data_IF_335597987984
#
_entry.id   IF_335597987984
#
_cell.length_a   1.000
_cell.length_b   1.000
_cell.length_c   1.000
_cell.angle_alpha   90.00
_cell.angle_beta   90.00
_cell.angle_gamma   90.00
#
_symmetry.space_group_name_H-M   'P 1'
#
loop_
_entity.id
_entity.type
_entity.pdbx_description
1 polymer ?
#
# COMPACT_ATOMS: atom_id res chain seq x y z
N UNK A 1 -1.02 -7.00 -23.79
CA UNK A 1 -0.35 -6.99 -22.40
C UNK A 1 1.33 -6.85 -22.26
N UNK A 2 1.79 -6.07 -21.72
CA UNK A 2 2.98 -5.49 -21.53
C UNK A 2 4.13 -6.29 -21.07
N UNK A 3 4.84 -7.23 -21.67
CA UNK A 3 6.03 -7.80 -20.95
C UNK A 3 6.67 -7.20 -19.78
N UNK A 4 6.36 -7.20 -18.79
CA UNK A 4 7.76 -6.64 -18.09
C UNK A 4 7.21 -5.86 -16.55
N UNK A 5 8.02 -5.43 -15.50
CA UNK A 5 7.45 -5.00 -14.20
C UNK A 5 6.05 -3.40 -14.41
N UNK A 6 5.22 -3.56 -13.99
CA UNK A 6 4.27 -2.55 -13.84
C UNK A 6 5.51 -0.72 -13.31
N UNK A 7 4.68 -0.13 -13.91
CA UNK A 7 5.56 0.44 -13.83
C UNK A 7 6.10 1.54 -12.53
N UNK A 8 6.84 1.98 -11.93
CA UNK A 8 7.42 2.26 -10.11
C UNK A 8 8.07 3.72 -10.22
N UNK A 9 8.55 4.13 -11.37
CA UNK A 9 9.34 5.45 -11.57
C UNK A 9 7.96 5.68 -13.07
N UNK A 10 8.94 7.30 -13.57
CA UNK A 10 8.31 8.44 -14.13
C UNK A 10 9.00 7.93 -15.55
N UNK A 11 10.46 7.44 -15.49
CA UNK A 11 11.02 6.74 -16.43
C UNK A 11 10.26 5.67 -17.04
N UNK A 12 9.90 4.93 -16.13
CA UNK A 12 9.03 3.30 -16.36
C UNK A 12 7.80 3.50 -17.75
N UNK A 13 7.44 5.01 -16.90
CA UNK A 13 6.20 5.38 -17.90
C UNK A 13 6.03 5.91 -19.13
N UNK A 14 7.52 6.73 -19.53
CA UNK A 14 7.92 6.85 -20.39
C UNK A 14 8.42 6.03 -21.05
N UNK A 15 9.10 5.13 -21.01
CA UNK A 15 9.25 3.83 -21.75
C UNK A 15 8.07 2.87 -22.46
N UNK A 16 7.25 3.19 -21.50
CA UNK A 16 6.10 2.28 -22.28
C UNK A 16 5.01 3.48 -22.95
N UNK A 17 5.67 4.59 -23.12
CA UNK A 17 4.70 5.93 -23.79
C UNK A 17 2.99 6.27 -22.71
N UNK A 18 3.17 6.34 -21.65
CA UNK A 18 2.28 6.62 -20.51
C UNK A 18 2.53 8.10 -20.00
N UNK A 19 1.58 8.50 -20.69
CA UNK A 19 1.67 10.25 -19.94
C UNK A 19 0.89 10.28 -18.70
N UNK A 20 -0.10 9.20 -18.09
CA UNK A 20 -0.93 9.49 -17.14
C UNK A 20 -1.30 8.04 -16.72
N UNK A 21 -1.21 7.55 -15.61
CA UNK A 21 -2.15 6.34 -15.03
C UNK A 21 -3.12 6.45 -14.74
N UNK A 22 -4.19 5.43 -15.27
CA UNK A 22 -5.45 5.47 -14.88
C UNK A 22 -5.72 4.95 -13.08
N UNK A 23 -4.79 4.10 -12.79
CA UNK A 23 -4.86 3.69 -11.25
C UNK A 23 -3.25 4.03 -10.54
N UNK A 24 -3.27 4.58 -9.55
CA UNK A 24 -1.86 4.48 -8.58
C UNK A 24 -2.05 3.16 -7.42
N UNK A 25 -1.55 2.12 -7.23
CA UNK A 25 -1.70 1.57 -6.25
C UNK A 25 -0.52 1.57 -4.85
N UNK A 26 -0.92 1.99 -4.26
CA UNK A 26 0.24 2.37 -2.45
C UNK A 26 0.10 0.56 -2.27
N UNK A 27 1.05 0.39 -1.62
CA UNK A 27 1.09 -0.79 -1.35
C UNK A 27 2.42 -0.64 -0.25
N UNK A 28 1.65 -1.34 1.21
CA UNK A 28 2.61 -1.61 2.49
C UNK A 28 4.08 -2.51 2.35
N UNK A 29 4.04 -3.24 1.66
CA UNK A 29 4.55 -4.25 0.89
C UNK A 29 5.72 -4.03 -0.35
N UNK A 30 6.65 -4.16 -0.19
CA UNK A 30 8.17 -4.43 -1.63
C UNK A 30 6.88 -4.56 -2.91
N UNK A 31 7.70 -4.27 -3.73
CA UNK A 31 6.83 -4.40 -4.67
C UNK A 31 7.62 -5.97 -5.59
N UNK A 32 6.72 -7.05 -5.42
CA UNK A 32 7.23 -8.36 -6.02
C UNK A 32 5.97 -8.70 -6.99
N UNK A 33 6.28 -8.90 -7.95
CA UNK A 33 5.38 -9.33 -9.08
C UNK A 33 4.69 -10.81 -9.38
N UNK A 34 4.06 -10.89 -8.19
CA UNK A 34 4.06 -12.50 -8.01
C UNK A 34 2.88 -12.76 -7.47
N UNK A 35 1.78 -13.93 -7.87
CA UNK A 35 0.39 -13.92 -7.61
C UNK A 35 0.66 -13.91 -5.65
N UNK A 36 1.24 -14.47 -5.14
CA UNK A 36 0.99 -14.49 -3.95
C UNK A 36 1.15 -12.77 -3.43
N UNK A 37 1.13 -11.69 -3.86
CA UNK A 37 0.93 -10.45 -3.29
C UNK A 37 -0.41 -9.88 -4.35
N UNK A 38 -1.09 -9.38 -3.07
CA UNK A 38 -2.51 -8.64 -3.59
C UNK A 38 -2.51 -7.24 -4.31
N UNK A 39 -0.98 -6.82 -4.03
CA UNK A 39 -0.98 -5.68 -4.80
C UNK A 39 -0.87 -5.70 -6.69
N UNK A 40 0.18 -7.38 -7.18
CA UNK A 40 0.21 -8.01 -8.18
C UNK A 40 -0.67 -7.94 -9.04
N UNK A 41 -1.62 -8.98 -8.12
CA UNK A 41 -2.64 -9.95 -8.89
C UNK A 41 -3.87 -8.41 -9.25
N UNK A 42 -4.15 -7.42 -8.52
CA UNK A 42 -5.36 -6.27 -8.83
C UNK A 42 -4.20 -5.73 -10.00
N UNK A 43 -3.26 -5.28 -9.74
CA UNK A 43 -3.11 -4.39 -10.81
C UNK A 43 -2.42 -5.25 -12.41
N UNK A 44 -2.37 -6.67 -12.38
CA UNK A 44 -2.15 -7.28 -13.37
C UNK A 44 -3.60 -7.46 -14.07
N UNK A 45 -4.83 -7.70 -13.07
CA UNK A 45 -5.88 -8.14 -13.38
C UNK A 45 -6.68 -6.17 -13.98
N UNK A 46 -6.50 -5.53 -13.49
CA UNK A 46 -6.84 -4.08 -14.21
C UNK A 46 -6.12 -3.89 -15.45
N UNK A 47 -4.73 -4.34 -15.72
CA UNK A 47 -3.76 -4.37 -16.85
C UNK A 47 -4.21 -5.21 -17.93
N UNK A 48 -5.05 -5.97 -17.66
CA UNK A 48 -5.34 -7.04 -18.41
C UNK A 48 -6.73 -6.77 -19.41
N UNK A 49 -7.64 -5.66 -18.03
CA UNK A 49 -8.57 -5.26 -18.92
C UNK A 49 -8.21 -3.61 -19.66
N UNK A 50 -7.53 -3.05 -19.71
CA UNK A 50 -6.97 -2.31 -20.73
C UNK A 50 -6.52 -1.24 -20.06
N UNK A 51 -7.16 -0.87 -18.04
CA UNK A 51 -6.17 0.24 -17.64
C UNK A 51 -4.66 -0.23 -17.59
N UNK A 52 -3.67 1.51 -17.07
CA UNK A 52 -2.75 1.71 -16.79
C UNK A 52 -2.55 1.33 -15.41
N UNK A 53 -1.54 0.58 -14.85
CA UNK A 53 -1.42 0.65 -13.36
C UNK A 53 -0.34 0.90 -12.89
N UNK A 54 0.61 2.01 -12.13
CA UNK A 54 2.10 1.99 -11.50
C UNK A 54 1.89 1.74 -10.36
N UNK A 55 2.57 1.36 -9.38
CA UNK A 55 2.60 0.95 -8.43
C UNK A 55 4.25 1.51 -7.20
N UNK A 56 3.31 2.12 -6.17
CA UNK A 56 4.37 3.06 -4.98
C UNK A 56 4.36 1.73 -3.91
N UNK A 57 5.19 1.56 -3.86
CA UNK A 57 5.83 0.56 -2.83
C UNK A 57 6.43 0.91 -1.63
N UNK A 58 5.74 0.98 -0.88
CA UNK A 58 6.44 1.22 0.91
C UNK A 58 6.32 2.76 0.71
N UNK A 59 5.85 3.95 0.42
CA UNK A 59 6.02 4.60 0.41
C UNK A 59 7.05 5.65 1.62
N UNK A 60 7.53 6.67 1.62
CA UNK A 60 8.46 7.27 2.66
C UNK A 60 6.79 8.36 2.98
N UNK A 61 6.18 7.28 4.16
CA UNK A 61 5.13 8.03 4.81
C UNK A 61 5.25 9.87 5.56
N UNK A 62 6.56 10.03 5.83
CA UNK A 62 7.12 11.19 6.59
C UNK A 62 7.51 12.11 5.34
N UNK A 63 7.35 11.63 4.00
CA UNK A 63 7.26 12.67 2.84
C UNK A 63 6.77 12.41 2.33
N UNK A 64 5.50 13.71 2.12
CA UNK A 64 4.34 13.87 0.92
C UNK A 64 4.72 13.90 -0.84
N UNK A 65 5.99 14.09 -0.67
CA UNK A 65 6.70 13.90 -2.24
C UNK A 65 6.82 12.64 -2.51
N UNK A 66 6.79 11.42 -1.31
CA UNK A 66 6.68 10.49 -1.84
C UNK A 66 5.33 9.54 -2.61
N UNK A 67 4.54 10.30 -2.59
CA UNK A 67 3.07 9.59 -2.89
C UNK A 67 2.84 10.94 -4.65
N UNK A 68 3.70 11.17 -4.39
CA UNK A 68 3.32 11.79 -6.15
C UNK A 68 4.42 11.60 -7.53
N UNK A 69 5.27 10.41 -7.15
CA UNK A 69 6.33 10.32 -8.06
C UNK A 69 5.74 9.56 -9.13
N UNK A 70 4.80 8.94 -9.24
CA UNK A 70 3.98 8.62 -10.75
C UNK A 70 3.04 9.52 -11.06
N UNK A 71 2.91 10.88 -10.02
CA UNK A 71 1.96 12.43 -10.34
C UNK A 71 0.52 11.60 -10.24
N UNK A 72 -0.77 12.56 -10.68
CA UNK A 72 -2.35 12.01 -10.56
C UNK A 72 -2.67 11.06 -10.88
N UNK A 73 -3.36 9.94 -11.05
CA UNK A 73 -3.58 8.99 -11.52
C UNK A 73 -5.28 9.71 -11.97
N UNK A 74 -6.01 9.00 -13.49
CA UNK A 74 -6.73 9.56 -13.75
C UNK A 74 -7.94 9.01 -12.95
N UNK A 75 -8.10 8.11 -12.25
CA UNK A 75 -9.00 7.29 -11.92
C UNK A 75 -9.43 7.35 -10.47
N UNK A 76 -8.05 7.17 -9.72
CA UNK A 76 -7.84 7.08 -8.66
C UNK A 76 -6.94 6.30 -7.89
N UNK A 77 -6.49 6.31 -6.57
CA UNK A 77 -5.31 5.69 -6.00
C UNK A 77 -6.41 4.49 -5.13
N UNK A 78 -5.66 2.94 -5.35
CA UNK A 78 -5.35 1.85 -4.64
C UNK A 78 -4.36 1.97 -3.49
N UNK A 79 -5.22 1.31 -2.28
CA UNK A 79 -4.39 1.98 -1.32
C UNK A 79 -4.64 0.14 -0.63
N UNK A 80 -3.38 -0.35 0.24
CA UNK A 80 -3.36 -1.49 0.53
C UNK A 80 -2.45 -1.82 2.10
N UNK A 81 -2.66 -2.10 2.82
CA UNK A 81 -1.29 -1.86 4.05
C UNK A 81 -0.13 -3.27 3.88
N UNK A 82 -0.70 -3.99 2.50
CA UNK A 82 0.00 -5.55 2.60
C UNK A 82 -0.87 -6.39 2.52
N UNK A 83 -0.17 -7.86 2.30
CA UNK A 83 -0.12 -9.12 2.45
C UNK A 83 -0.67 -9.02 3.90
N UNK A 84 -0.39 -8.51 4.85
CA UNK A 84 -0.63 -8.76 6.53
C UNK A 84 -1.07 -6.93 7.07
N UNK A 85 -2.08 -7.00 8.03
CA UNK A 85 -2.24 -6.21 8.72
C UNK A 85 -0.93 -5.58 9.78
N UNK A 86 -0.79 -3.93 9.33
CA UNK A 86 0.42 -3.42 10.18
C UNK A 86 0.82 -4.00 11.27
N UNK A 87 -0.20 -3.54 12.43
CA UNK A 87 -0.32 -3.92 13.65
C UNK A 87 0.15 -5.78 14.20
N UNK A 88 -0.40 -6.46 13.05
CA UNK A 88 -0.04 -7.38 13.21
C UNK A 88 1.05 -8.11 12.65
N UNK A 89 1.97 -7.18 11.83
CA UNK A 89 3.14 -7.73 11.60
C UNK A 89 4.56 -6.99 12.38
N UNK A 90 3.97 -5.75 12.80
CA UNK A 90 4.93 -5.05 13.71
C UNK A 90 4.77 -5.76 14.98
N UNK A 91 3.87 -6.08 15.40
CA UNK A 91 4.10 -6.68 16.70
C UNK A 91 3.49 -8.23 17.27
N UNK A 92 4.35 -8.37 18.10
CA UNK A 92 3.72 -10.00 18.75
C UNK A 92 2.44 -10.04 19.98
N UNK A 93 2.12 -10.96 20.18
CA UNK A 93 0.70 -10.98 20.90
C UNK A 93 1.21 -10.29 22.20
N UNK A 94 2.59 -10.52 22.52
CA UNK A 94 2.84 -9.56 23.63
C UNK A 94 3.30 -8.18 23.60
N UNK A 95 2.59 -7.53 22.64
CA UNK A 95 3.05 -6.41 22.07
C UNK A 95 4.38 -5.74 22.21
N UNK A 96 5.39 -6.98 22.05
CA UNK A 96 6.56 -6.34 21.51
C UNK A 96 6.64 -6.00 20.04
N UNK A 97 7.91 -4.90 19.78
CA UNK A 97 7.93 -4.57 18.56
C UNK A 97 8.14 -5.89 17.82
N UNK A 98 8.44 -6.58 16.78
CA UNK A 98 9.11 -7.29 16.19
C UNK A 98 10.39 -6.50 15.65
N UNK A 99 11.38 -7.10 15.61
CA UNK A 99 12.77 -6.77 15.17
C UNK A 99 13.08 -6.74 13.64
N UNK A 100 11.96 -7.88 12.93
CA UNK A 100 12.13 -7.51 11.31
C UNK A 100 10.65 -7.71 10.55
N UNK A 101 10.33 -7.21 9.42
CA UNK A 101 9.60 -7.01 8.48
C UNK A 101 9.90 -8.00 7.60
N UNK A 102 9.12 -9.23 7.37
CA UNK A 102 9.43 -10.48 5.94
C UNK A 102 9.10 -9.36 4.93
N UNK A 103 7.67 -8.57 4.60
CA UNK A 103 7.38 -7.99 3.67
C UNK A 103 8.31 -6.47 2.96
N UNK A 104 9.41 -6.45 3.90
CA UNK A 104 10.31 -5.61 2.98
C UNK A 104 11.74 -6.08 3.26
N UNK A 105 12.38 -5.43 1.74
CA UNK A 105 13.86 -5.67 1.60
C UNK A 105 15.06 -5.65 2.64
N UNK A 106 15.26 -6.53 2.95
CA UNK A 106 17.04 -7.26 4.04
C UNK A 106 15.87 -7.20 5.06
N UNK A 107 14.33 -7.92 5.26
CA UNK A 107 13.91 -7.60 6.80
C UNK A 107 13.82 -5.99 7.47
N UNK A 108 14.19 -5.38 7.10
CA UNK A 108 14.28 -3.91 7.53
C UNK A 108 12.93 -3.15 8.06
N UNK A 109 12.96 -3.37 9.46
CA UNK A 109 11.64 -2.70 10.09
C UNK A 109 11.69 -1.40 10.29
N UNK A 110 10.30 -0.44 10.24
CA UNK A 110 9.91 0.43 10.23
C UNK A 110 9.71 1.28 8.73
N UNK A 111 9.78 0.71 7.77
CA UNK A 111 9.49 1.43 6.07
C UNK A 111 8.12 1.26 6.49
N UNK A 112 7.34 0.35 6.84
CA UNK A 112 5.65 0.51 6.98
C UNK A 112 5.30 1.12 8.22
N UNK A 113 4.50 2.34 8.04
CA UNK A 113 3.75 2.69 9.55
C UNK A 113 2.65 2.20 9.64
N UNK A 114 3.00 1.84 11.38
CA UNK A 114 1.43 1.37 12.11
C UNK A 114 0.38 2.23 11.04
N UNK A 115 -0.75 1.38 11.30
CA UNK A 115 -1.76 2.00 10.30
C UNK A 115 -1.77 2.28 9.48
N UNK A 116 -1.28 1.05 8.37
CA UNK A 116 -0.59 1.69 7.06
C UNK A 116 -1.64 2.38 6.18
N UNK A 117 -2.91 1.55 6.04
CA UNK A 117 -4.01 2.03 5.22
C UNK A 117 -4.21 3.57 5.41
N UNK A 118 -4.82 4.06 6.79
CA UNK A 118 -5.20 5.16 7.19
C UNK A 118 -3.58 6.35 6.60
N UNK A 119 -2.62 5.62 7.23
CA UNK A 119 -1.42 6.63 6.89
C UNK A 119 -1.63 7.34 5.70
N UNK A 120 -1.66 5.86 4.51
CA UNK A 120 -1.07 6.10 3.08
C UNK A 120 -2.38 6.92 2.61
N UNK A 121 -3.55 6.70 2.98
CA UNK A 121 -5.12 7.66 2.76
C UNK A 121 -4.47 9.32 3.13
N UNK A 122 -4.15 9.54 4.37
CA UNK A 122 -3.97 10.73 4.44
C UNK A 122 -3.07 11.23 4.17
N UNK A 123 -1.67 10.54 3.83
CA UNK A 123 -0.63 10.94 3.40
C UNK A 123 -1.51 11.56 1.32
N UNK A 124 -1.91 10.64 0.89
CA UNK A 124 -2.55 11.09 -0.96
C UNK A 124 -3.53 12.74 -0.56
N UNK A 125 -4.38 12.33 0.78
CA UNK A 125 -5.34 13.32 0.72
C UNK A 125 -4.42 14.86 0.95
N UNK A 126 -3.34 15.00 1.66
CA UNK A 126 -2.27 16.15 2.01
C UNK A 126 -1.81 16.64 0.14
N UNK A 127 -1.79 15.75 -0.51
CA UNK A 127 -1.24 16.06 -1.76
C UNK A 127 -2.43 16.08 -3.11
N UNK A 128 -3.60 15.83 -2.94
CA UNK A 128 -4.49 15.48 -3.55
C UNK A 128 -6.17 15.24 -2.62
N UNK A 129 -6.51 16.20 -3.05
CA UNK A 129 -7.44 16.78 -1.91
C UNK A 129 -8.89 15.71 -2.62
N UNK A 130 -8.78 15.65 -3.90
CA UNK A 130 -10.44 15.42 -4.33
C UNK A 130 -10.14 13.79 -5.03
N UNK A 131 -8.94 13.37 -5.26
CA UNK A 131 -8.58 12.26 -6.46
C UNK A 131 -9.43 11.17 -5.53
N UNK A 132 -9.94 10.29 -5.86
CA UNK A 132 -10.68 8.95 -5.67
C UNK A 132 -9.73 8.11 -4.91
N UNK A 133 -10.16 7.25 -3.98
CA UNK A 133 -9.13 6.52 -2.90
C UNK A 133 -9.71 5.32 -2.79
N UNK A 134 -9.71 4.24 -3.29
CA UNK A 134 -10.19 3.08 -3.40
C UNK A 134 -9.27 1.69 -1.94
N UNK A 135 -10.08 1.72 -0.98
CA UNK A 135 -9.51 1.20 0.12
C UNK A 135 -9.07 -0.24 0.23
N UNK A 136 -8.56 -1.58 -0.03
CA UNK A 136 -8.33 -2.68 0.07
C UNK A 136 -7.73 -3.52 0.98
N UNK A 137 -7.29 -4.79 0.69
CA UNK A 137 -6.91 -5.79 1.37
C UNK A 137 -6.86 -6.17 2.89
N UNK A 138 -6.13 -6.95 3.55
CA UNK A 138 -7.01 -7.78 4.96
C UNK A 138 -6.83 -6.66 6.08
N UNK A 139 -6.01 -5.36 5.84
CA UNK A 139 -5.54 -4.64 7.18
C UNK A 139 -7.44 -3.95 7.16
N UNK A 140 -7.62 -3.54 5.72
CA UNK A 140 -9.05 -2.52 5.70
C UNK A 140 -10.32 -3.52 6.03
N UNK A 141 -10.20 -4.76 5.70
CA UNK A 141 -11.16 -5.67 5.84
C UNK A 141 -11.50 -5.82 7.31
N UNK A 142 -10.30 -6.26 8.03
CA UNK A 142 -10.01 -6.38 9.39
C UNK A 142 -10.69 -5.43 10.47
N UNK A 143 -10.55 -4.01 9.88
CA UNK A 143 -10.78 -2.86 10.51
C UNK A 143 -12.23 -2.39 10.12
N UNK A 144 -13.15 -3.07 8.98
CA UNK A 144 -14.85 -2.76 9.09
C UNK A 144 -15.44 -3.72 9.80
N UNK A 145 -14.50 -5.16 9.60
CA UNK A 145 -15.66 -6.78 10.04
C UNK A 145 -15.46 -6.92 11.29
N UNK A 146 -14.37 -6.67 12.10
CA UNK A 146 -13.94 -6.93 13.59
C UNK A 146 -13.76 -5.94 13.91
N UNK A 147 -14.49 -5.07 14.76
CA UNK A 147 -14.67 -4.52 15.62
C UNK A 147 -13.46 -5.30 16.82
N UNK A 148 -14.19 -6.90 17.07
CA UNK A 148 -13.90 -7.21 18.19
C UNK A 148 -12.20 -7.85 18.35
N UNK A 149 -11.31 -8.35 16.84
CA UNK A 149 -10.01 -8.24 17.09
C UNK A 149 -9.24 -6.85 17.29
N UNK A 150 -9.91 -5.63 16.61
CA UNK A 150 -9.55 -4.58 17.14
C UNK A 150 -9.06 -3.51 18.22
N UNK A 151 -10.57 -3.86 18.87
CA UNK A 151 -10.83 -3.57 20.11
C UNK A 151 -9.95 -4.71 20.90
N UNK A 152 -10.16 -5.95 20.65
CA UNK A 152 -8.90 -6.65 21.63
C UNK A 152 -7.13 -6.15 21.64
N UNK A 153 -6.63 -5.57 20.57
CA UNK A 153 -5.73 -4.77 20.41
C UNK A 153 -5.63 -3.44 21.10
N UNK A 154 -6.85 -2.36 21.05
CA UNK A 154 -7.12 -1.89 21.79
C UNK A 154 -7.14 -1.54 23.16
N UNK A 155 -7.66 -3.09 23.85
CA UNK A 155 -7.91 -3.02 25.08
C UNK A 155 -7.00 -3.11 26.09
N UNK A 156 -5.95 -3.63 25.61
CA UNK A 156 -4.95 -3.87 25.59
C UNK A 156 -3.73 -2.77 25.62
N UNK A 157 -4.04 -1.52 24.91
CA UNK A 157 -3.08 -0.27 24.97
C UNK A 157 -3.44 0.66 26.41
N UNK A 158 -4.86 0.59 26.94
CA UNK A 158 -5.34 1.17 27.71
C UNK A 158 -5.34 0.46 29.34
N UNK A 159 -4.39 -0.22 29.43
CA UNK A 159 -4.35 -0.90 30.87
C UNK A 159 -2.78 -1.00 30.96
N UNK A 160 -1.77 0.23 30.54
CA UNK A 160 -0.80 0.86 31.03
C UNK A 160 -0.25 2.00 31.60
#
# INVERSE_FOLDING_TARGET
>A
MYEGYLPISKQDMQERGIKQLDFVYVCGDAYVDHPSFGHAIIARLLEAHGYTVGIIAQPDWKDDASISVLGVPRLGFLVSAGNMDSMVNHYSVSKKRRATDSYTPGGVMGKRPDYATVVYCNLIRHTYKKTPIIIGGIEASLRRLAPVSYTHLRAHETDS
#
